data_IF_352078468089
#
_entry.id   IF_352078468089
#
_cell.length_a   1.000
_cell.length_b   1.000
_cell.length_c   1.000
_cell.angle_alpha   90.00
_cell.angle_beta   90.00
_cell.angle_gamma   90.00
#
_symmetry.space_group_name_H-M   'P 1'
#
loop_
_entity.id
_entity.type
_entity.pdbx_description
1 polymer ?
#
# COMPACT_ATOMS: atom_id res chain seq x y z
N UNK A 1 61.50 -17.06 -68.89
CA UNK A 1 60.61 -17.76 -68.75
C UNK A 1 60.27 -17.89 -66.86
N UNK A 2 59.84 -16.32 -66.75
CA UNK A 2 59.22 -15.63 -65.46
C UNK A 2 57.87 -16.31 -65.50
N UNK A 3 57.39 -17.19 -64.77
CA UNK A 3 55.94 -17.35 -64.00
C UNK A 3 55.93 -16.25 -62.77
N UNK A 4 54.64 -15.79 -63.20
CA UNK A 4 53.81 -14.85 -62.00
C UNK A 4 52.74 -15.12 -61.46
N UNK A 5 52.41 -15.96 -60.06
CA UNK A 5 51.62 -16.45 -59.18
C UNK A 5 50.80 -15.06 -58.94
N UNK A 6 49.76 -15.01 -58.99
CA UNK A 6 48.85 -13.75 -58.62
C UNK A 6 48.40 -14.36 -57.07
N UNK A 7 48.16 -13.47 -56.59
CA UNK A 7 48.12 -13.76 -54.89
C UNK A 7 46.35 -13.08 -55.25
N UNK A 8 45.32 -13.52 -54.95
CA UNK A 8 43.62 -12.95 -55.10
C UNK A 8 43.23 -13.23 -53.42
N UNK A 9 43.60 -12.06 -52.94
CA UNK A 9 43.30 -11.67 -51.84
C UNK A 9 41.37 -11.67 -51.37
N UNK A 10 40.62 -12.56 -51.31
CA UNK A 10 39.26 -12.53 -51.24
C UNK A 10 39.14 -11.69 -49.22
N UNK A 11 38.25 -10.90 -49.79
CA UNK A 11 38.24 -9.61 -48.66
C UNK A 11 36.95 -9.83 -48.05
N UNK A 12 36.51 -10.96 -47.27
CA UNK A 12 35.71 -11.11 -46.53
C UNK A 12 34.46 -9.43 -45.74
N UNK A 13 34.42 -9.31 -46.30
CA UNK A 13 33.50 -8.12 -45.74
C UNK A 13 32.37 -8.86 -44.41
N UNK A 14 32.99 -9.10 -43.34
CA UNK A 14 32.12 -9.72 -41.88
C UNK A 14 31.01 -7.95 -41.88
N UNK A 15 29.38 -7.97 -42.79
CA UNK A 15 28.95 -6.92 -41.86
C UNK A 15 28.44 -7.29 -41.05
N UNK A 16 28.77 -6.54 -39.91
CA UNK A 16 28.03 -6.53 -38.52
C UNK A 16 26.56 -5.81 -38.77
N UNK A 17 25.74 -6.88 -38.52
CA UNK A 17 24.28 -6.32 -38.57
C UNK A 17 23.99 -6.24 -36.87
N UNK A 18 24.48 -4.69 -36.59
CA UNK A 18 23.99 -3.94 -35.67
C UNK A 18 22.41 -4.36 -35.35
N UNK A 19 22.35 -5.11 -34.29
CA UNK A 19 21.17 -5.33 -33.95
C UNK A 19 20.67 -3.97 -32.96
N UNK A 20 19.91 -3.07 -33.87
CA UNK A 20 19.21 -2.23 -33.49
C UNK A 20 18.33 -2.66 -32.02
N UNK A 21 19.28 -2.31 -31.04
CA UNK A 21 18.59 -2.85 -29.33
C UNK A 21 17.45 -1.85 -29.38
N UNK A 22 16.40 -2.63 -29.45
CA UNK A 22 14.88 -2.30 -29.07
C UNK A 22 14.60 -1.34 -28.10
N UNK A 23 15.03 -0.33 -28.18
CA UNK A 23 14.39 1.13 -26.98
C UNK A 23 13.12 0.48 -26.04
N UNK A 24 13.35 0.13 -25.13
CA UNK A 24 12.55 -0.24 -23.95
C UNK A 24 12.39 0.98 -22.72
N UNK A 25 13.19 2.11 -23.24
CA UNK A 25 13.13 3.31 -21.96
C UNK A 25 11.96 4.33 -22.76
N UNK A 26 11.22 4.43 -21.97
CA UNK A 26 9.89 5.67 -21.80
C UNK A 26 8.78 5.03 -21.06
N UNK A 27 7.75 5.62 -21.79
CA UNK A 27 6.57 5.56 -21.17
C UNK A 27 5.71 4.12 -21.69
N UNK A 28 5.23 3.26 -20.95
CA UNK A 28 4.56 2.24 -21.50
C UNK A 28 3.01 2.42 -20.48
N UNK A 29 1.67 2.40 -21.66
CA UNK A 29 0.47 2.44 -21.30
C UNK A 29 -0.40 0.90 -21.76
N UNK A 30 -1.07 0.55 -20.97
CA UNK A 30 -2.51 -0.73 -21.51
C UNK A 30 -3.14 -1.12 -20.06
N UNK A 31 -2.91 -2.30 -20.29
CA UNK A 31 -4.22 -2.84 -18.93
C UNK A 31 -3.72 -3.90 -18.34
N UNK A 32 -4.31 -4.26 -17.28
CA UNK A 32 -3.97 -5.86 -16.43
C UNK A 32 -5.36 -6.46 -16.54
N UNK A 33 -5.46 -7.66 -16.87
CA UNK A 33 -6.41 -8.39 -16.72
C UNK A 33 -6.75 -8.92 -15.49
N UNK A 34 -7.53 -8.09 -14.38
CA UNK A 34 -7.73 -9.01 -12.82
C UNK A 34 -9.49 -9.29 -12.71
N UNK A 35 -9.34 -10.52 -12.35
CA UNK A 35 -10.43 -11.06 -12.31
C UNK A 35 -11.62 -10.91 -13.72
N UNK A 36 -11.29 -10.83 -14.86
CA UNK A 36 -12.46 -10.63 -16.02
C UNK A 36 -12.11 -9.42 -16.00
N UNK A 37 -11.95 -8.11 -15.12
CA UNK A 37 -11.50 -6.71 -15.60
C UNK A 37 -10.54 -6.40 -15.95
N UNK A 38 -10.92 -4.99 -16.85
CA UNK A 38 -9.25 -4.13 -17.32
C UNK A 38 -9.19 -2.94 -16.39
N UNK A 39 -7.79 -3.27 -15.59
CA UNK A 39 -7.04 -1.83 -14.73
C UNK A 39 -6.22 -1.41 -15.62
N UNK A 40 -6.30 -0.11 -16.15
CA UNK A 40 -5.07 0.68 -16.56
C UNK A 40 -3.84 0.50 -15.54
N UNK A 41 -3.06 0.31 -16.33
CA UNK A 41 -2.09 0.52 -15.92
C UNK A 41 -0.78 1.36 -16.81
N UNK A 42 0.27 2.52 -16.06
CA UNK A 42 1.14 3.25 -16.66
C UNK A 42 2.49 3.06 -15.67
N UNK A 43 3.72 2.33 -16.68
CA UNK A 43 4.82 2.21 -16.52
C UNK A 43 5.94 3.28 -16.94
N UNK A 44 6.89 3.41 -16.31
CA UNK A 44 7.88 4.26 -16.83
C UNK A 44 9.20 3.55 -17.01
N UNK A 45 9.74 3.28 -17.82
CA UNK A 45 10.91 3.14 -17.82
C UNK A 45 11.84 4.01 -17.74
N UNK A 46 13.32 4.03 -17.23
CA UNK A 46 14.47 5.12 -17.32
C UNK A 46 15.78 4.55 -17.41
N UNK A 47 16.95 4.98 -17.39
CA UNK A 47 17.83 4.91 -17.47
C UNK A 47 18.79 4.44 -19.10
N UNK A 48 19.28 3.66 -19.30
CA UNK A 48 20.66 2.86 -20.19
C UNK A 48 21.36 1.65 -20.03
N UNK A 49 21.22 0.73 -21.08
CA UNK A 49 22.49 -0.34 -20.97
C UNK A 49 21.85 -1.11 -19.84
N UNK A 50 22.55 -1.73 -18.80
CA UNK A 50 22.80 -2.13 -17.38
C UNK A 50 21.97 -1.30 -15.97
N UNK A 51 21.98 0.11 -16.54
CA UNK A 51 20.89 1.02 -15.34
C UNK A 51 19.93 1.28 -15.74
N UNK A 52 18.91 -0.13 -15.56
CA UNK A 52 17.39 0.60 -16.07
C UNK A 52 17.00 0.74 -14.36
N UNK A 53 15.85 1.82 -14.62
CA UNK A 53 14.76 1.60 -13.44
C UNK A 53 13.63 1.74 -14.15
N UNK A 54 12.49 1.42 -13.22
CA UNK A 54 11.21 1.25 -13.70
C UNK A 54 10.39 1.93 -12.37
N UNK A 55 9.26 2.74 -12.87
CA UNK A 55 7.89 2.54 -11.65
C UNK A 55 6.40 2.73 -12.57
N UNK A 56 5.67 1.90 -11.90
CA UNK A 56 4.54 2.23 -11.77
C UNK A 56 4.16 3.45 -11.58
N UNK A 57 2.73 4.31 -12.22
CA UNK A 57 2.35 5.59 -12.17
C UNK A 57 1.28 5.11 -11.45
N UNK A 58 0.65 6.33 -10.72
CA UNK A 58 -0.91 6.35 -10.32
C UNK A 58 -1.30 8.06 -9.93
N UNK A 59 -1.48 8.93 -11.27
CA UNK A 59 -1.23 10.18 -11.13
C UNK A 59 0.45 10.67 -10.92
N UNK A 60 0.00 11.64 -9.97
CA UNK A 60 1.56 12.49 -9.51
C UNK A 60 2.41 11.02 -8.87
N UNK A 61 1.76 10.04 -8.19
CA UNK A 61 2.50 9.06 -7.03
C UNK A 61 3.47 8.08 -8.12
N UNK A 62 4.08 7.29 -7.53
CA UNK A 62 4.87 6.41 -8.19
C UNK A 62 5.46 4.87 -7.36
N UNK A 63 5.29 3.84 -7.77
CA UNK A 63 5.98 3.00 -6.78
C UNK A 63 7.04 2.46 -7.56
N UNK A 64 8.25 2.76 -7.64
CA UNK A 64 9.48 2.50 -8.10
C UNK A 64 9.58 1.45 -7.77
N UNK A 65 10.53 0.84 -9.03
CA UNK A 65 10.98 -0.97 -9.07
C UNK A 65 12.46 -1.36 -7.95
N UNK A 66 12.19 -2.18 -7.55
CA UNK A 66 14.00 -2.62 -6.51
C UNK A 66 14.74 -2.94 -7.82
N UNK A 67 14.41 -3.55 -8.72
CA UNK A 67 15.12 -4.09 -10.00
C UNK A 67 14.62 -4.15 -10.98
N UNK A 68 15.27 -3.64 -12.19
CA UNK A 68 15.07 -3.81 -13.56
C UNK A 68 16.26 -5.12 -14.01
N UNK A 69 15.23 -6.25 -15.35
CA UNK A 69 16.43 -6.60 -16.38
C UNK A 69 16.18 -6.88 -17.10
N UNK A 70 16.63 -6.97 -18.37
CA UNK A 70 16.33 -6.60 -19.92
C UNK A 70 17.49 -7.74 -20.70
N UNK A 71 16.32 -8.26 -21.29
CA UNK A 71 17.91 -9.84 -21.89
C UNK A 71 17.60 -10.14 -23.18
N UNK A 72 17.78 -9.62 -24.38
CA UNK A 72 17.02 -10.21 -25.53
C UNK A 72 15.62 -9.14 -25.80
N UNK A 73 14.53 -9.93 -25.49
CA UNK A 73 13.59 -9.45 -25.73
C UNK A 73 12.32 -10.11 -24.39
N UNK A 74 13.17 -10.06 -23.21
CA UNK A 74 12.46 -10.52 -21.77
C UNK A 74 13.30 -9.51 -21.07
N UNK A 75 11.63 -8.92 -20.06
CA UNK A 75 11.88 -8.05 -19.45
C UNK A 75 10.86 -8.41 -17.91
N UNK A 76 12.00 -8.42 -17.08
CA UNK A 76 11.83 -8.55 -15.72
C UNK A 76 11.87 -7.45 -14.29
N UNK A 77 10.94 -7.55 -13.92
CA UNK A 77 10.74 -6.01 -12.50
C UNK A 77 10.28 -6.16 -11.93
N UNK A 78 10.83 -6.04 -10.78
CA UNK A 78 10.73 -6.60 -8.92
C UNK A 78 10.20 -5.40 -8.22
N UNK A 79 9.34 -6.05 -7.14
CA UNK A 79 8.79 -4.99 -6.50
C UNK A 79 9.42 -5.65 -4.62
N UNK A 80 10.29 -5.88 -4.87
CA UNK A 80 10.68 -6.98 -3.71
C UNK A 80 9.90 -6.56 -2.16
N UNK A 81 10.12 -5.33 -1.95
CA UNK A 81 9.08 -4.65 -0.98
C UNK A 81 7.72 -4.97 -0.40
N UNK A 82 6.61 -5.75 -1.77
CA UNK A 82 5.84 -6.22 -1.92
C UNK A 82 5.73 -7.85 -2.29
N UNK A 83 7.10 -8.70 -2.71
CA UNK A 83 7.57 -9.48 -3.28
C UNK A 83 6.32 -10.06 -4.65
N UNK A 84 6.31 -8.86 -5.39
CA UNK A 84 5.64 -8.92 -6.97
C UNK A 84 6.83 -8.37 -7.75
N UNK A 85 5.88 -9.28 -9.23
CA UNK A 85 7.18 -9.13 -10.50
C UNK A 85 6.18 -8.74 -11.67
N UNK A 86 6.78 -8.18 -12.37
CA UNK A 86 6.65 -7.54 -13.80
C UNK A 86 7.22 -8.63 -14.61
N UNK A 87 6.82 -9.69 -15.00
CA UNK A 87 7.67 -10.54 -16.06
C UNK A 87 7.13 -10.75 -17.36
N UNK A 88 7.93 -10.29 -18.35
CA UNK A 88 7.24 -9.79 -19.94
C UNK A 88 7.88 -10.06 -21.05
N UNK A 89 7.71 -9.98 -22.05
CA UNK A 89 8.48 -10.25 -23.66
C UNK A 89 8.27 -8.93 -23.89
N UNK A 90 8.62 -8.34 -24.83
CA UNK A 90 8.79 -7.19 -25.35
C UNK A 90 8.76 -7.29 -26.88
N UNK A 91 8.18 -6.89 -27.38
CA UNK A 91 8.03 -7.31 -29.25
C UNK A 91 6.94 -6.03 -29.78
N UNK A 92 8.16 -5.62 -31.06
CA UNK A 92 7.63 -4.43 -31.82
C UNK A 92 6.37 -3.05 -31.15
N UNK A 93 7.11 -2.17 -29.97
CA UNK A 93 6.29 -1.71 -29.01
C UNK A 93 5.46 -2.11 -28.11
N UNK A 94 5.27 -3.43 -27.71
CA UNK A 94 3.90 -4.43 -27.08
C UNK A 94 5.00 -4.81 -26.20
N UNK A 95 4.44 -5.15 -24.65
CA UNK A 95 5.27 -5.59 -23.50
C UNK A 95 3.87 -6.82 -23.24
N UNK A 96 4.46 -7.79 -23.18
CA UNK A 96 2.58 -8.72 -22.94
C UNK A 96 3.46 -9.58 -21.71
N UNK A 97 2.65 -9.56 -20.91
CA UNK A 97 2.98 -10.69 -19.56
C UNK A 97 2.35 -10.91 -18.42
N UNK A 98 2.50 -10.86 -16.78
CA UNK A 98 2.85 -10.93 -15.95
C UNK A 98 2.57 -9.80 -15.07
N UNK A 99 1.78 -9.55 -14.15
CA UNK A 99 2.28 -9.04 -12.56
C UNK A 99 1.64 -9.91 -11.51
N UNK A 100 2.69 -10.30 -10.34
CA UNK A 100 2.19 -10.37 -9.23
C UNK A 100 3.06 -10.90 -8.90
N UNK A 101 2.44 -12.21 -7.44
CA UNK A 101 3.41 -12.97 -6.28
C UNK A 101 3.75 -14.74 -7.18
N UNK A 102 4.68 -14.99 -6.39
CA UNK A 102 4.70 -16.50 -7.37
C UNK A 102 3.29 -17.28 -6.93
N UNK A 103 2.11 -17.02 -6.60
CA UNK A 103 1.02 -17.81 -6.04
C UNK A 103 -0.49 -16.77 -7.13
N UNK A 104 0.04 -15.78 -7.15
CA UNK A 104 -1.11 -14.88 -7.75
C UNK A 104 -0.48 -13.93 -9.06
N UNK A 105 -0.88 -14.28 -10.33
CA UNK A 105 -0.74 -13.38 -11.35
C UNK A 105 -1.50 -12.79 -12.23
N UNK A 106 -1.48 -11.95 -12.52
CA UNK A 106 -2.72 -11.30 -13.66
C UNK A 106 -1.70 -10.72 -15.19
N UNK A 107 -2.58 -11.17 -16.34
CA UNK A 107 -2.26 -10.69 -17.17
C UNK A 107 -2.05 -9.38 -17.75
N UNK A 108 -0.69 -8.72 -18.09
CA UNK A 108 -0.72 -7.40 -18.39
C UNK A 108 -0.18 -7.51 -19.80
N UNK A 109 -0.59 -6.22 -20.56
CA UNK A 109 -0.76 -5.73 -21.93
C UNK A 109 -0.40 -4.27 -22.18
N UNK A 110 0.59 -3.89 -22.44
CA UNK A 110 1.21 -2.06 -22.56
C UNK A 110 1.74 -1.96 -23.94
N UNK A 111 1.53 -0.83 -24.60
CA UNK A 111 2.12 -0.28 -25.51
C UNK A 111 3.12 0.65 -25.05
N UNK A 112 4.29 0.61 -25.92
CA UNK A 112 5.15 1.68 -25.68
C UNK A 112 4.64 2.80 -26.43
N UNK A 113 4.44 4.49 -25.39
CA UNK A 113 4.20 5.87 -25.49
C UNK A 113 2.78 5.37 -25.81
N UNK A 114 1.69 4.31 -25.77
CA UNK A 114 0.58 4.10 -25.69
C UNK A 114 0.03 5.40 -25.14
N UNK A 115 -1.28 5.60 -25.89
CA UNK A 115 -1.90 6.60 -24.36
C UNK A 115 -3.46 5.87 -23.97
N UNK A 116 -3.45 6.59 -22.80
CA UNK A 116 -4.90 5.78 -21.96
C UNK A 116 -6.18 6.15 -23.11
N UNK A 117 -7.02 5.10 -23.45
CA UNK A 117 -8.38 5.60 -23.84
C UNK A 117 -9.42 6.40 -23.67
N UNK A 118 -9.42 7.46 -23.51
CA UNK A 118 -10.52 8.87 -23.10
C UNK A 118 -11.64 7.90 -23.82
N UNK A 119 -12.28 7.74 -22.74
CA UNK A 119 -13.59 7.34 -22.48
C UNK A 119 -14.20 8.77 -23.31
N UNK A 120 -15.14 8.62 -24.53
CA UNK A 120 -16.23 9.32 -24.92
C UNK A 120 -17.32 8.44 -24.84
N UNK A 121 -17.99 9.32 -23.09
CA UNK A 121 -18.76 8.93 -22.73
C UNK A 121 -19.99 10.44 -23.76
N UNK A 122 -21.16 9.98 -24.32
CA UNK A 122 -22.36 10.88 -24.61
C UNK A 122 -22.82 11.53 -23.56
N UNK A 123 -22.79 11.28 -22.31
CA UNK A 123 -23.86 12.08 -21.76
C UNK A 123 -22.95 12.99 -20.72
N UNK A 124 -23.51 14.09 -20.32
CA UNK A 124 -22.81 14.60 -19.46
C UNK A 124 -22.20 14.25 -18.22
N UNK A 125 -21.07 14.50 -17.44
CA UNK A 125 -20.66 14.06 -16.25
C UNK A 125 -21.44 14.71 -15.48
N UNK A 126 -21.98 14.06 -14.27
CA UNK A 126 -22.74 14.13 -12.90
C UNK A 126 -21.60 15.04 -12.36
N UNK A 127 -21.84 16.12 -11.60
CA UNK A 127 -21.18 16.42 -10.30
C UNK A 127 -20.82 15.76 -9.05
N UNK A 128 -20.29 14.55 -8.43
CA UNK A 128 -20.16 13.59 -7.38
C UNK A 128 -19.06 14.25 -6.45
N UNK A 129 -18.37 15.25 -6.79
CA UNK A 129 -17.28 16.03 -5.81
C UNK A 129 -17.86 16.39 -3.99
N UNK A 130 -16.68 15.77 -3.37
CA UNK A 130 -17.15 16.42 -2.05
C UNK A 130 -16.82 14.73 -1.14
N UNK A 131 -17.35 14.61 0.41
CA UNK A 131 -17.36 13.92 0.54
C UNK A 131 -18.86 12.71 0.98
N UNK A 132 -18.81 11.28 0.61
CA UNK A 132 -19.64 10.68 0.97
C UNK A 132 -19.81 9.49 2.16
N UNK A 133 -20.79 9.16 2.67
CA UNK A 133 -20.80 7.98 3.46
C UNK A 133 -21.69 6.70 2.58
N UNK A 134 -20.45 6.16 2.71
CA UNK A 134 -21.05 4.45 2.18
C UNK A 134 -21.46 3.40 3.04
N UNK A 135 -22.78 3.25 3.25
CA UNK A 135 -23.41 2.58 4.07
C UNK A 135 -22.21 0.70 4.10
N UNK A 136 -22.21 0.13 4.80
CA UNK A 136 -21.43 -1.11 4.85
C UNK A 136 -21.68 -1.86 6.25
N UNK A 137 -21.84 -3.39 5.68
CA UNK A 137 -21.79 -4.41 6.60
C UNK A 137 -20.86 -5.15 6.68
N UNK A 138 -19.55 -4.18 7.91
CA UNK A 138 -18.09 -5.01 7.56
C UNK A 138 -18.07 -6.29 8.33
N UNK A 139 -17.65 -7.27 8.38
CA UNK A 139 -16.62 -8.09 8.91
C UNK A 139 -15.74 -7.36 10.20
N UNK A 140 -15.73 -6.41 10.04
CA UNK A 140 -14.56 -5.68 10.94
C UNK A 140 -15.53 -5.27 12.35
N UNK A 141 -16.79 -4.75 11.54
CA UNK A 141 -17.90 -4.13 12.37
C UNK A 141 -17.77 -2.51 12.11
N UNK A 142 -17.28 -2.14 11.30
CA UNK A 142 -17.53 -1.07 10.77
C UNK A 142 -18.93 -0.66 10.19
N UNK A 143 -19.44 0.40 10.31
CA UNK A 143 -21.14 0.22 9.90
C UNK A 143 -20.44 1.71 8.48
N UNK A 144 -20.27 2.36 7.95
CA UNK A 144 -19.68 3.19 7.01
C UNK A 144 -18.33 3.62 6.98
N UNK A 145 -17.55 3.59 5.53
CA UNK A 145 -16.35 4.08 4.83
C UNK A 145 -16.66 5.74 4.30
N UNK A 146 -16.14 6.51 4.34
CA UNK A 146 -16.04 7.44 3.62
C UNK A 146 -15.30 7.83 2.08
N UNK A 147 -16.33 7.92 1.16
CA UNK A 147 -15.76 8.22 0.48
C UNK A 147 -15.39 9.85 -0.42
N UNK A 148 -14.39 10.28 -0.83
CA UNK A 148 -14.24 11.65 -0.83
C UNK A 148 -13.23 11.51 -2.18
N UNK A 149 -14.07 12.79 -2.66
CA UNK A 149 -13.86 13.15 -4.56
C UNK A 149 -13.57 14.47 -4.65
N UNK A 150 -12.11 14.75 -4.97
CA UNK A 150 -11.54 15.68 -5.26
C UNK A 150 -12.91 16.72 -6.39
N UNK A 151 -12.93 17.86 -5.96
CA UNK A 151 -13.72 18.65 -7.67
C UNK A 151 -12.16 18.74 -8.62
N UNK A 152 -12.86 18.50 -9.91
CA UNK A 152 -12.35 18.35 -10.99
C UNK A 152 -12.57 18.67 -12.44
N UNK A 153 -12.50 19.80 -12.26
CA UNK A 153 -12.93 20.52 -14.22
C UNK A 153 -12.68 19.00 -15.42
N UNK A 154 -12.09 17.87 -15.40
CA UNK A 154 -11.21 16.92 -15.95
C UNK A 154 -12.15 16.05 -15.67
N UNK A 155 -13.00 15.56 -16.43
CA UNK A 155 -13.72 14.19 -15.95
C UNK A 155 -13.17 12.71 -16.25
N UNK A 156 -12.23 13.35 -16.97
CA UNK A 156 -11.01 11.74 -17.71
C UNK A 156 -10.13 11.80 -16.37
N UNK A 157 -10.04 12.39 -15.43
CA UNK A 157 -8.95 12.83 -14.77
C UNK A 157 -9.48 13.24 -13.05
N UNK A 158 -10.60 12.42 -12.46
CA UNK A 158 -11.06 12.49 -11.34
C UNK A 158 -10.24 12.35 -9.97
N UNK A 159 -10.03 12.65 -8.95
CA UNK A 159 -9.00 11.51 -7.98
C UNK A 159 -10.54 11.50 -6.66
N UNK A 160 -10.31 10.48 -6.23
CA UNK A 160 -10.93 9.88 -5.32
C UNK A 160 -10.11 9.25 -4.30
N UNK A 161 -10.38 8.84 -3.00
CA UNK A 161 -10.19 7.83 -2.03
C UNK A 161 -11.48 7.37 -1.31
N UNK A 162 -11.08 5.89 -0.38
CA UNK A 162 -12.32 5.74 0.25
C UNK A 162 -11.62 5.25 1.52
N UNK A 163 -11.64 6.28 2.82
CA UNK A 163 -11.21 6.27 4.14
C UNK A 163 -12.19 4.53 4.87
N UNK A 164 -11.70 3.21 4.88
CA UNK A 164 -12.00 2.46 5.91
C UNK A 164 -11.38 3.01 7.44
N UNK A 165 -11.76 1.67 8.56
CA UNK A 165 -10.95 1.50 9.66
C UNK A 165 -9.77 1.16 9.58
N UNK A 166 -9.47 -0.08 9.00
CA UNK A 166 -8.46 -0.32 8.39
C UNK A 166 -6.83 0.64 7.64
N UNK A 167 -7.32 1.73 7.08
CA UNK A 167 -7.30 2.48 6.27
C UNK A 167 -7.72 3.04 5.01
N UNK A 168 -7.02 4.26 3.90
CA UNK A 168 -7.55 4.26 2.77
C UNK A 168 -7.44 3.19 2.05
N UNK A 169 -7.76 3.27 0.78
CA UNK A 169 -7.52 2.80 -0.83
C UNK A 169 -6.34 3.22 -1.40
N UNK A 170 -5.52 4.47 -1.20
CA UNK A 170 -4.41 4.84 -2.13
C UNK A 170 -5.56 5.84 -2.70
N UNK A 171 -5.04 6.57 -3.25
CA UNK A 171 -5.33 7.52 -4.51
C UNK A 171 -6.14 5.92 -5.46
N UNK A 172 -7.34 7.05 -5.90
CA UNK A 172 -8.19 6.33 -6.90
C UNK A 172 -8.11 7.37 -8.17
N UNK A 173 -7.55 6.99 -9.48
CA UNK A 173 -8.01 7.84 -10.86
C UNK A 173 -9.08 7.42 -11.25
N UNK A 174 -9.80 8.32 -11.74
CA UNK A 174 -11.48 7.81 -12.43
C UNK A 174 -11.63 9.03 -13.37
N UNK A 175 -12.67 8.15 -14.80
CA UNK A 175 -13.03 8.86 -15.52
C UNK A 175 -14.58 8.54 -15.22
N UNK A 176 -15.27 9.13 -16.23
CA UNK A 176 -16.63 9.52 -16.59
C UNK A 176 -17.14 8.33 -17.81
N UNK A 177 -17.82 7.39 -17.76
CA UNK A 177 -18.08 6.21 -18.81
C UNK A 177 -19.26 6.68 -19.69
N UNK A 178 -20.20 7.44 -18.99
CA UNK A 178 -21.48 7.91 -19.69
C UNK A 178 -22.82 7.53 -18.53
N UNK A 179 -22.55 6.94 -17.65
CA UNK A 179 -23.42 6.31 -16.50
C UNK A 179 -22.86 6.37 -15.53
N UNK A 180 -21.43 5.86 -15.44
CA UNK A 180 -20.55 5.61 -14.08
C UNK A 180 -19.05 6.47 -13.77
N UNK A 181 -18.53 6.31 -13.08
CA UNK A 181 -17.47 6.46 -12.55
C UNK A 181 -16.71 5.54 -12.48
N UNK A 182 -15.49 5.35 -13.33
CA UNK A 182 -14.59 3.99 -12.80
C UNK A 182 -13.24 4.29 -12.05
N UNK A 183 -13.42 4.48 -11.03
CA UNK A 183 -11.70 4.68 -10.03
C UNK A 183 -11.43 3.77 -9.94
N UNK A 184 -9.76 3.65 -9.98
CA UNK A 184 -8.93 2.86 -10.16
C UNK A 184 -7.51 3.28 -9.91
N UNK A 185 -6.58 2.41 -9.40
CA UNK A 185 -5.41 2.38 -9.26
C UNK A 185 -4.50 1.44 -9.85
N UNK A 186 -3.07 0.87 -10.23
CA UNK A 186 -2.45 -0.17 -10.25
C UNK A 186 -1.21 0.29 -9.86
N UNK A 187 -0.56 0.03 -8.65
CA UNK A 187 0.43 -0.19 -8.03
C UNK A 187 1.42 -1.04 -7.86
N UNK A 188 2.43 -1.35 -6.86
CA UNK A 188 2.92 -2.20 -6.64
C UNK A 188 1.86 -2.79 -5.45
N UNK A 189 1.62 -2.33 -4.43
CA UNK A 189 0.92 -3.03 -3.79
C UNK A 189 -0.05 -3.72 -4.42
N UNK A 190 -0.41 -3.24 -5.83
CA UNK A 190 -1.60 -4.09 -6.41
C UNK A 190 -2.63 -3.59 -7.52
N UNK A 191 -3.48 -3.82 -7.84
CA UNK A 191 -4.41 -3.23 -8.18
C UNK A 191 -6.08 -2.92 -7.44
N UNK A 192 -6.83 -1.32 -8.08
CA UNK A 192 -7.75 -1.50 -7.53
C UNK A 192 -8.60 -1.11 -8.49
N UNK A 193 -10.19 -1.06 -8.26
CA UNK A 193 -11.24 -1.01 -9.21
C UNK A 193 -12.61 -1.01 -8.92
N UNK A 194 -12.76 0.51 -8.79
CA UNK A 194 -14.51 0.95 -8.42
C UNK A 194 -15.52 1.44 -9.05
N UNK A 195 -16.25 1.03 -9.06
CA UNK A 195 -17.74 1.61 -10.16
C UNK A 195 -18.48 2.50 -9.32
N UNK A 196 -18.47 3.72 -9.42
CA UNK A 196 -19.37 5.06 -8.51
C UNK A 196 -20.31 5.31 -9.65
N UNK A 197 -21.80 5.40 -8.90
CA UNK A 197 -22.89 5.41 -10.48
C UNK A 197 -23.70 5.95 -9.43
N UNK A 198 -23.72 7.92 -10.15
CA UNK A 198 -25.07 8.41 -9.68
C UNK A 198 -26.57 7.80 -9.69
N UNK A 199 -26.90 8.00 -8.99
CA UNK A 199 -29.01 7.63 -8.75
C UNK A 199 -29.58 8.98 -8.79
N UNK A 200 -30.97 8.83 -9.00
CA UNK A 200 -31.86 9.78 -9.54
C UNK A 200 -32.50 10.69 -7.85
N UNK A 201 -31.98 9.61 -6.80
CA UNK A 201 -32.65 10.15 -5.96
C UNK A 201 -31.10 11.10 -4.81
N UNK A 202 -30.43 11.37 -5.61
CA UNK A 202 -29.29 11.83 -5.58
C UNK A 202 -27.89 11.02 -4.43
N UNK A 203 -28.17 9.69 -4.31
CA UNK A 203 -27.27 9.01 -3.85
C UNK A 203 -26.08 8.26 -4.69
N UNK A 204 -25.15 8.09 -4.37
CA UNK A 204 -24.39 7.01 -5.46
C UNK A 204 -24.63 5.51 -5.11
N UNK A 205 -24.14 4.63 -6.35
CA UNK A 205 -23.83 3.41 -5.78
C UNK A 205 -22.41 2.68 -6.06
N UNK A 206 -21.85 2.22 -5.37
CA UNK A 206 -20.31 2.07 -5.04
C UNK A 206 -20.15 0.33 -4.80
N UNK A 207 -19.12 0.42 -6.43
CA UNK A 207 -18.78 -1.74 -5.96
C UNK A 207 -17.38 -2.06 -6.19
N UNK A 208 -17.15 -2.66 -5.49
CA UNK A 208 -15.74 -3.29 -5.99
C UNK A 208 -15.76 -3.99 -6.89
N UNK A 209 -15.06 -3.67 -8.37
CA UNK A 209 -15.74 -4.55 -9.36
C UNK A 209 -14.13 -5.80 -9.39
N UNK A 210 -13.28 -5.44 -8.49
CA UNK A 210 -12.29 -6.85 -8.56
C UNK A 210 -12.51 -7.74 -7.37
N UNK A 211 -13.74 -7.23 -6.68
CA UNK A 211 -14.29 -8.27 -5.72
C UNK A 211 -15.90 -8.31 -5.70
N UNK A 212 -16.25 -8.92 -7.00
CA UNK A 212 -17.52 -9.09 -7.00
C UNK A 212 -17.82 -10.12 -7.43
N UNK A 213 -16.90 -11.34 -6.47
CA UNK A 213 -17.61 -12.37 -6.17
C UNK A 213 -18.34 -11.56 -4.09
N UNK A 214 -17.51 -10.91 -3.85
CA UNK A 214 -18.28 -10.41 -2.36
C UNK A 214 -19.58 -9.26 -2.34
N UNK A 215 -20.63 -10.13 -2.18
CA UNK A 215 -21.89 -9.25 -2.26
C UNK A 215 -21.90 -8.24 -1.06
N UNK A 216 -21.24 -8.18 -0.17
CA UNK A 216 -21.16 -6.71 0.64
C UNK A 216 -20.44 -5.65 0.31
N UNK A 217 -19.95 -6.34 -0.60
CA UNK A 217 -18.93 -4.83 -1.51
C UNK A 217 -19.29 -4.45 -2.96
N UNK A 218 -20.91 -4.86 -2.85
CA UNK A 218 -21.65 -4.40 -4.16
C UNK A 218 -22.33 -3.41 -4.04
N UNK A 219 -22.81 -2.89 -4.67
CA UNK A 219 -24.29 -1.53 -5.01
C UNK A 219 -24.35 -1.01 -3.58
N UNK A 220 -23.01 -0.60 -3.33
CA UNK A 220 -23.31 -0.27 -1.62
C UNK A 220 -24.20 1.53 -2.05
N UNK A 221 -24.80 1.59 -0.72
CA UNK A 221 -25.68 2.96 -0.99
C UNK A 221 -24.65 3.85 -0.33
N UNK A 222 -23.98 4.76 -1.12
CA UNK A 222 -23.19 6.20 -0.37
C UNK A 222 -24.41 7.47 -0.46
N UNK A 223 -24.53 8.30 0.66
CA UNK A 223 -25.18 9.39 1.23
C UNK A 223 -23.74 10.52 1.65
N UNK A 224 -24.15 11.79 1.27
CA UNK A 224 -24.18 12.78 1.83
C UNK A 224 -24.27 12.69 3.43
N UNK A 225 -23.18 13.21 4.26
CA UNK A 225 -23.09 12.72 5.34
C UNK A 225 -24.25 13.90 6.13
N UNK A 226 -24.92 14.79 5.67
CA UNK A 226 -26.47 15.22 6.20
C UNK A 226 -27.52 14.64 5.72
N UNK A 227 -27.27 13.62 4.90
CA UNK A 227 -28.92 13.25 4.44
C UNK A 227 -28.48 11.56 5.56
N UNK A 228 -27.44 11.24 5.09
CA UNK A 228 -26.92 9.90 6.11
C UNK A 228 -27.43 10.36 7.58
N UNK A 229 -27.57 11.21 8.07
CA UNK A 229 -27.78 11.83 9.26
C UNK A 229 -29.52 11.94 9.70
N UNK A 230 -30.09 12.50 8.46
CA UNK A 230 -31.62 11.96 8.25
C UNK A 230 -31.67 11.11 8.19
N UNK A 231 -31.53 10.23 7.82
CA UNK A 231 -31.61 8.79 7.67
C UNK A 231 -31.44 8.31 8.94
N UNK A 232 -30.97 8.59 10.12
CA UNK A 232 -30.55 8.32 11.56
C UNK A 232 -29.47 6.57 10.96
N UNK A 233 -28.40 6.74 10.23
CA UNK A 233 -27.75 5.76 9.72
C UNK A 233 -26.01 6.36 10.56
N UNK A 234 -25.44 5.37 11.20
CA UNK A 234 -24.01 5.87 12.05
C UNK A 234 -23.19 6.09 11.13
N UNK A 235 -22.56 6.80 11.58
CA UNK A 235 -20.87 7.37 10.87
C UNK A 235 -20.01 6.34 10.88
N UNK A 236 -18.67 6.85 10.65
CA UNK A 236 -17.10 5.98 10.03
C UNK A 236 -17.34 5.68 11.88
N UNK A 237 -16.85 4.83 12.12
CA UNK A 237 -16.49 3.55 12.94
C UNK A 237 -14.83 4.99 13.69
N UNK A 238 -15.00 5.66 14.89
CA UNK A 238 -13.68 5.78 15.66
C UNK A 238 -12.38 4.38 15.76
N UNK A 239 -11.43 5.23 15.05
CA UNK A 239 -10.25 4.10 15.09
C UNK A 239 -9.88 3.80 16.34
N UNK A 240 -9.99 4.81 17.13
CA UNK A 240 -9.19 4.84 18.57
C UNK A 240 -10.87 4.13 19.56
N UNK A 241 -11.41 3.53 19.18
CA UNK A 241 -12.84 2.62 19.62
C UNK A 241 -12.92 1.84 19.13
N UNK A 242 -11.94 0.95 17.97
CA UNK A 242 -11.77 -0.67 17.32
C UNK A 242 -11.44 -1.33 17.83
N UNK A 243 -10.24 -0.86 18.27
CA UNK A 243 -9.50 -2.26 19.04
C UNK A 243 -9.07 -1.57 20.62
N UNK A 244 -9.56 -2.78 21.44
CA UNK A 244 -9.26 -2.07 22.74
C UNK A 244 -8.33 -3.67 23.71
N UNK A 245 -7.84 -3.36 25.03
CA UNK A 245 -7.26 -4.17 25.85
C UNK A 245 -7.69 -4.94 26.90
N UNK A 246 -7.70 -6.19 27.24
CA UNK A 246 -8.81 -6.90 28.35
C UNK A 246 -8.69 -6.39 29.30
N UNK A 247 -7.45 -5.82 29.55
CA UNK A 247 -6.67 -5.24 31.15
C UNK A 247 -6.25 -4.29 31.09
N UNK A 248 -6.78 -2.70 31.01
CA UNK A 248 -6.10 -2.04 30.75
C UNK A 248 -4.82 -1.53 32.05
N UNK A 249 -4.56 -2.19 33.14
CA UNK A 249 -3.86 -2.11 34.21
C UNK A 249 -2.85 -3.22 33.81
N UNK A 250 -2.73 -4.13 33.42
CA UNK A 250 -1.60 -4.86 32.41
C UNK A 250 -0.90 -4.26 32.21
N UNK A 251 0.33 -4.28 32.33
CA UNK A 251 1.54 -4.20 31.05
C UNK A 251 1.38 -4.74 29.80
N UNK A 252 1.43 -4.58 28.74
CA UNK A 252 1.49 -5.07 27.67
C UNK A 252 2.58 -5.68 27.40
N UNK A 253 2.19 -7.00 26.65
CA UNK A 253 3.19 -8.12 27.03
C UNK A 253 3.41 -8.71 25.15
N UNK A 254 4.66 -8.71 25.14
CA UNK A 254 5.10 -9.23 23.72
C UNK A 254 6.52 -10.01 24.05
N UNK A 255 6.99 -10.78 23.21
CA UNK A 255 8.09 -11.29 22.83
C UNK A 255 7.98 -12.18 21.61
N UNK A 256 9.21 -11.99 20.86
CA UNK A 256 9.26 -12.26 19.60
C UNK A 256 10.98 -12.19 18.75
N UNK A 257 11.29 -12.85 18.02
CA UNK A 257 12.60 -12.86 17.42
C UNK A 257 12.67 -11.69 16.33
N UNK A 258 13.45 -10.28 16.50
CA UNK A 258 14.04 -10.27 15.45
C UNK A 258 14.77 -11.13 13.63
N UNK A 259 15.13 -10.30 12.83
CA UNK A 259 15.23 -10.68 12.03
C UNK A 259 16.63 -12.14 11.61
N UNK A 260 17.60 -11.60 12.91
CA UNK A 260 18.73 -12.31 13.47
C UNK A 260 18.35 -14.06 14.53
N UNK A 261 17.28 -13.72 14.44
CA UNK A 261 16.65 -14.39 15.73
C UNK A 261 16.72 -14.62 17.15
N UNK A 262 17.43 -12.96 17.33
CA UNK A 262 17.41 -12.68 18.47
C UNK A 262 16.07 -12.15 19.55
N UNK A 263 15.54 -13.22 20.01
CA UNK A 263 14.57 -12.79 21.14
C UNK A 263 14.62 -11.32 21.81
N UNK A 264 13.15 -10.39 21.69
CA UNK A 264 13.38 -9.40 22.22
C UNK A 264 11.93 -9.10 23.00
N UNK A 265 11.72 -8.98 24.10
CA UNK A 265 10.70 -8.75 24.41
C UNK A 265 10.24 -7.36 25.69
N UNK A 266 9.06 -7.14 26.00
CA UNK A 266 8.53 -6.04 26.31
C UNK A 266 9.40 -6.05 28.11
N UNK A 267 10.17 -6.42 28.52
CA UNK A 267 10.79 -6.72 29.90
C UNK A 267 12.47 -6.33 29.57
N UNK A 268 12.47 -6.34 28.17
CA UNK A 268 14.24 -5.73 27.84
C UNK A 268 13.99 -4.26 28.18
N UNK A 269 15.58 -4.19 28.84
CA UNK A 269 16.36 -2.68 29.80
C UNK A 269 16.07 -1.92 28.92
N UNK A 270 15.74 -2.01 27.42
CA UNK A 270 15.88 -0.88 26.36
C UNK A 270 14.55 -0.30 26.83
N UNK A 271 13.32 -1.40 27.03
CA UNK A 271 11.89 -0.46 27.47
C UNK A 271 11.66 -0.14 28.57
N UNK A 272 12.27 -0.08 29.73
CA UNK A 272 11.86 0.09 30.71
C UNK A 272 12.09 2.09 31.24
N UNK A 273 11.33 2.35 31.42
CA UNK A 273 10.53 3.86 31.82
C UNK A 273 10.37 4.41 30.38
N UNK A 274 10.16 3.98 29.48
CA UNK A 274 10.38 4.39 28.11
C UNK A 274 8.80 4.49 27.80
N UNK A 275 8.47 5.19 26.57
CA UNK A 275 7.02 5.51 26.28
C UNK A 275 7.25 4.32 24.60
N UNK A 276 6.59 3.65 24.74
CA UNK A 276 6.70 2.28 23.60
C UNK A 276 5.41 2.49 22.48
N UNK A 277 5.49 2.43 21.11
CA UNK A 277 4.81 2.01 20.40
C UNK A 277 4.63 1.27 19.90
N UNK A 278 3.65 0.18 20.25
CA UNK A 278 3.66 -0.77 19.59
C UNK A 278 2.73 -1.49 18.48
N UNK A 279 3.21 -1.14 16.70
CA UNK A 279 2.48 -1.13 15.98
C UNK A 279 2.76 -3.07 14.74
N UNK A 280 1.34 -3.40 15.39
CA UNK A 280 1.21 -4.59 14.55
C UNK A 280 0.72 -4.42 13.22
N UNK A 281 1.35 -5.24 12.35
CA UNK A 281 1.26 -4.85 10.90
C UNK A 281 2.01 -6.27 9.95
N UNK A 282 2.29 -6.30 8.75
CA UNK A 282 3.29 -6.72 7.92
C UNK A 282 3.65 -6.25 6.55
N UNK A 283 4.68 -6.71 6.04
CA UNK A 283 5.56 -6.21 4.87
C UNK A 283 4.29 -6.49 3.86
N UNK A 284 2.92 -7.09 3.68
CA UNK A 284 2.31 -7.48 2.94
C UNK A 284 0.97 -6.23 2.84
N UNK A 285 1.05 -5.63 3.97
CA UNK A 285 0.03 -4.41 4.28
C UNK A 285 -0.02 -2.68 3.16
N UNK A 286 -0.57 -2.83 2.38
CA UNK A 286 -0.35 -1.43 2.39
C UNK A 286 -0.13 -0.40 3.02
N UNK A 287 -1.28 -0.10 3.60
CA UNK A 287 -1.65 0.89 4.89
C UNK A 287 -0.47 0.69 5.76
N UNK A 288 0.42 -0.16 6.06
CA UNK A 288 1.76 -0.69 6.89
C UNK A 288 2.54 -0.11 6.34
N UNK A 289 2.76 0.17 4.89
CA UNK A 289 3.53 0.82 4.08
C UNK A 289 3.87 2.08 4.46
N UNK A 290 2.15 2.75 4.41
CA UNK A 290 2.06 3.86 4.48
C UNK A 290 2.47 4.55 5.75
N UNK A 291 2.50 3.67 6.79
CA UNK A 291 2.54 4.17 8.33
C UNK A 291 3.94 4.48 8.98
N UNK A 292 4.80 3.27 8.17
CA UNK A 292 6.29 3.43 8.73
C UNK A 292 6.96 4.94 8.86
N UNK A 293 6.49 5.40 7.62
CA UNK A 293 7.56 6.52 7.26
C UNK A 293 7.15 7.55 8.77
N UNK A 294 6.27 7.38 8.90
CA UNK A 294 5.69 8.18 9.98
C UNK A 294 5.77 7.83 11.45
N UNK A 295 6.03 6.17 11.94
CA UNK A 295 6.87 5.76 12.86
C UNK A 295 8.46 6.22 12.46
N UNK A 296 8.89 6.12 11.64
CA UNK A 296 9.98 6.39 11.28
C UNK A 296 10.57 7.79 12.21
N UNK A 297 9.87 8.70 11.58
CA UNK A 297 9.80 10.23 12.08
C UNK A 297 9.75 10.18 13.32
N UNK A 298 8.63 10.20 14.09
CA UNK A 298 8.12 10.17 15.22
C UNK A 298 9.51 9.08 15.96
N UNK A 299 9.97 8.11 15.94
CA UNK A 299 11.53 7.34 16.34
C UNK A 299 12.65 8.40 16.66
N UNK A 300 12.94 8.83 15.18
CA UNK A 300 13.80 9.34 15.18
C UNK A 300 13.96 11.29 15.96
N UNK A 301 12.82 11.48 16.06
CA UNK A 301 12.50 12.83 16.63
C UNK A 301 12.44 12.88 18.09
N UNK A 302 11.71 11.64 18.61
CA UNK A 302 11.58 11.49 20.46
C UNK A 302 12.37 10.05 21.02
N UNK A 303 13.27 9.35 20.13
CA UNK A 303 14.04 8.39 20.79
C UNK A 303 15.06 8.58 22.17
N UNK A 304 15.77 10.04 21.47
CA UNK A 304 16.28 10.81 22.35
C UNK A 304 15.83 10.78 23.93
N UNK A 305 14.23 10.95 23.56
CA UNK A 305 13.63 11.52 24.92
C UNK A 305 12.64 10.34 25.85
N UNK A 306 12.85 9.93 25.24
CA UNK A 306 12.79 8.33 25.55
C UNK A 306 11.29 7.63 24.94
N UNK A 307 11.37 7.69 23.84
CA UNK A 307 10.22 7.14 22.86
C UNK A 307 11.19 5.87 22.20
N UNK A 308 10.47 4.25 22.47
CA UNK A 308 10.73 3.54 21.51
C UNK A 308 9.39 2.92 20.63
N UNK A 309 9.81 2.59 19.70
CA UNK A 309 9.26 2.05 18.63
C UNK A 309 9.11 0.18 18.04
N UNK A 310 8.42 -0.68 18.03
CA UNK A 310 8.49 -1.81 17.51
C UNK A 310 7.51 -2.43 16.56
N UNK A 311 7.55 -3.19 15.68
CA UNK A 311 7.05 -3.28 14.91
C UNK A 311 7.18 -4.65 15.15
N UNK A 312 5.75 -5.48 15.41
CA UNK A 312 5.52 -6.63 15.11
C UNK A 312 4.76 -6.68 14.09
N UNK A 313 5.52 -7.67 13.11
CA UNK A 313 5.36 -7.99 11.93
C UNK A 313 5.03 -9.55 11.84
N UNK A 314 3.50 -9.48 11.06
CA UNK A 314 3.03 -10.71 10.69
C UNK A 314 2.66 -11.11 9.36
N UNK A 315 3.45 -12.14 9.13
CA UNK A 315 3.94 -12.32 7.12
C UNK A 315 2.94 -14.00 6.99
N UNK A 316 3.17 -14.07 6.14
CA UNK A 316 2.93 -14.76 5.05
C UNK A 316 3.99 -16.76 5.44
N UNK A 317 3.59 -17.42 5.50
CA UNK A 317 4.11 -18.55 5.91
C UNK A 317 5.88 -18.81 5.13
N UNK A 318 5.52 -18.09 3.75
CA UNK A 318 6.20 -18.27 2.20
C UNK A 318 7.73 -17.49 3.48
N UNK A 319 7.28 -15.86 3.80
CA UNK A 319 8.20 -15.17 4.12
C UNK A 319 8.37 -14.86 5.48
N UNK A 320 7.94 -15.94 6.49
CA UNK A 320 8.51 -16.27 7.27
C UNK A 320 9.43 -17.37 7.78
N UNK A 321 9.71 -17.89 6.47
CA UNK A 321 10.94 -19.01 5.64
C UNK A 321 11.99 -18.19 5.42
N UNK A 322 11.50 -17.56 4.44
CA UNK A 322 12.69 -16.32 4.11
C UNK A 322 11.88 -15.00 3.62
N UNK A 323 12.31 -14.08 4.59
CA UNK A 323 11.77 -12.65 5.01
C UNK A 323 12.10 -11.50 4.23
N UNK A 324 12.78 -12.08 2.69
CA UNK A 324 12.82 -10.85 1.93
C UNK A 324 11.98 -9.98 1.24
N UNK A 325 10.77 -10.07 1.69
CA UNK A 325 9.93 -8.77 1.36
C UNK A 325 9.88 -8.07 2.87
N UNK A 326 10.27 -8.51 3.90
CA UNK A 326 10.59 -7.90 5.46
C UNK A 326 11.64 -6.93 5.29
N UNK A 327 12.45 -7.47 5.03
CA UNK A 327 13.48 -7.10 4.44
C UNK A 327 13.71 -5.82 3.72
N UNK A 328 13.42 -6.18 2.61
CA UNK A 328 13.20 -4.72 0.83
C UNK A 328 12.17 -3.86 1.69
N UNK A 329 11.18 -4.31 2.57
CA UNK A 329 10.29 -2.93 3.27
C UNK A 329 11.28 -2.33 3.98
N UNK A 330 11.68 -2.69 5.10
CA UNK A 330 13.07 -2.54 6.27
C UNK A 330 14.19 -1.31 5.49
N UNK A 331 14.46 -1.68 4.29
CA UNK A 331 15.76 -1.27 3.35
C UNK A 331 14.83 0.13 2.94
N UNK A 332 13.72 -0.13 2.11
CA UNK A 332 12.78 1.01 1.44
C UNK A 332 12.37 2.11 2.36
N UNK A 333 12.32 1.91 3.87
CA UNK A 333 11.70 3.42 4.24
C UNK A 333 13.10 3.65 5.53
N UNK A 334 13.79 2.91 5.30
CA UNK A 334 15.74 3.11 6.00
C UNK A 334 15.04 2.71 7.75
N UNK A 335 14.15 2.23 7.93
CA UNK A 335 13.66 1.97 9.68
C UNK A 335 14.70 1.73 10.48
N UNK A 336 15.16 2.12 11.46
CA UNK A 336 15.93 2.14 12.69
C UNK A 336 15.41 1.80 13.75
N UNK A 337 13.90 1.63 14.16
CA UNK A 337 13.39 0.86 15.38
C UNK A 337 13.60 -0.24 15.23
N UNK A 338 13.09 -1.16 15.90
CA UNK A 338 12.48 -2.43 16.38
C UNK A 338 11.99 -3.28 15.58
N UNK A 339 11.62 -4.55 15.09
CA UNK A 339 10.95 -4.89 13.80
C UNK A 339 11.53 -5.96 14.43
N UNK A 340 10.04 -6.96 14.98
CA UNK A 340 10.50 -7.98 14.98
C UNK A 340 9.20 -9.45 14.19
N UNK A 341 9.37 -10.02 13.86
CA UNK A 341 8.88 -11.56 13.30
C UNK A 341 7.78 -12.08 14.41
N UNK A 342 6.54 -12.07 14.60
CA UNK A 342 5.76 -12.57 15.41
C UNK A 342 4.94 -13.26 14.74
N UNK A 343 4.40 -14.17 13.70
CA UNK A 343 4.12 -14.94 13.47
C UNK A 343 2.95 -14.88 12.24
N UNK A 344 2.76 -15.76 11.64
CA UNK A 344 1.29 -15.50 11.15
C UNK A 344 0.21 -14.76 10.67
N UNK A 345 -0.23 -14.36 9.79
CA UNK A 345 -1.13 -13.33 9.89
C UNK A 345 -2.44 -13.85 10.82
N UNK A 346 -3.01 -15.01 10.27
CA UNK A 346 -4.04 -16.30 11.05
C UNK A 346 -3.55 -16.46 12.88
N UNK A 347 -2.40 -16.22 12.98
CA UNK A 347 -2.34 -16.17 14.41
C UNK A 347 -2.19 -15.25 15.57
N UNK A 348 -2.48 -14.02 15.09
CA UNK A 348 -2.42 -12.47 15.38
C UNK A 348 -3.35 -12.89 17.26
N UNK A 349 -4.69 -12.94 16.83
CA UNK A 349 -5.11 -13.04 18.01
C UNK A 349 -4.44 -14.14 19.08
N UNK A 350 -4.07 -14.76 18.87
CA UNK A 350 -2.95 -15.84 19.53
C UNK A 350 -1.78 -15.46 20.43
N UNK A 351 -1.25 -14.70 19.13
CA UNK A 351 0.15 -14.17 19.74
C UNK A 351 -0.31 -12.97 20.80
N UNK A 352 -1.10 -12.04 20.25
CA UNK A 352 -1.42 -10.94 20.84
C UNK A 352 -2.75 -10.94 21.50
N UNK A 353 -2.72 -12.50 22.59
CA UNK A 353 -4.23 -12.78 23.45
C UNK A 353 -4.81 -11.00 24.17
N UNK A 354 -4.13 -10.19 24.28
CA UNK A 354 -4.33 -9.15 25.09
C UNK A 354 -5.37 -8.27 24.78
N UNK A 355 -5.16 -8.13 23.00
CA UNK A 355 -5.82 -7.21 22.18
C UNK A 355 -7.30 -7.90 22.42
N UNK A 356 -8.37 -7.05 22.27
CA UNK A 356 -10.19 -6.63 21.98
C UNK A 356 -10.30 -6.56 20.61
N UNK A 357 -11.20 -6.94 19.77
CA UNK A 357 -11.43 -6.95 18.63
C UNK A 357 -10.01 -6.14 17.96
N UNK A 358 -9.18 -7.13 17.59
CA UNK A 358 -7.36 -6.15 16.70
C UNK A 358 -7.95 -7.18 15.96
N UNK A 359 -8.53 -6.60 14.75
CA UNK A 359 -8.47 -7.02 13.28
C UNK A 359 -8.49 -6.13 11.84
N UNK A 360 -7.49 -5.15 12.64
CA UNK A 360 -7.44 -3.96 11.85
C UNK A 360 -5.58 -3.92 11.57
N UNK A 361 -5.47 -3.57 10.18
CA UNK A 361 -3.79 -3.92 9.65
C UNK A 361 -3.60 -2.79 9.23
N UNK A 362 -2.53 -1.31 9.84
CA UNK A 362 -1.99 -1.50 11.14
C UNK A 362 -3.05 -1.35 12.20
N UNK A 363 -1.86 -2.30 13.16
CA UNK A 363 -3.04 -1.50 14.59
C UNK A 363 -1.81 -0.69 15.66
N UNK A 364 -2.01 0.17 16.11
CA UNK A 364 -0.94 0.73 17.10
C UNK A 364 -1.34 0.83 18.50
N UNK A 365 -0.66 0.57 19.15
CA UNK A 365 -1.01 0.32 20.32
C UNK A 365 0.55 1.56 21.47
N UNK A 366 -0.06 2.78 22.23
CA UNK A 366 0.70 3.30 22.76
C UNK A 366 0.58 3.39 24.03
N UNK A 367 1.98 3.20 24.37
CA UNK A 367 2.29 2.55 26.01
C UNK A 367 2.91 3.73 26.80
N UNK A 368 2.17 4.04 28.36
CA UNK A 368 3.19 4.92 28.82
C UNK A 368 4.61 4.20 29.40
N UNK A 369 4.94 5.22 30.16
CA UNK A 369 6.45 4.51 30.61
C UNK A 369 6.23 3.52 31.64
N UNK A 370 5.18 2.94 31.99
CA UNK A 370 4.71 2.03 33.29
C UNK A 370 4.60 0.85 32.06
N UNK A 371 4.56 0.92 31.29
CA UNK A 371 4.45 -0.38 29.70
C UNK A 371 2.98 -0.53 29.80
N UNK A 372 2.00 0.19 30.39
CA UNK A 372 0.15 0.19 30.53
C UNK A 372 0.05 0.42 29.16
N UNK A 373 -1.14 0.16 28.37
CA UNK A 373 -1.91 0.82 27.53
C UNK A 373 -2.63 2.30 28.00
N UNK A 374 -2.14 3.22 27.13
CA UNK A 374 -3.13 4.62 26.85
C UNK A 374 -3.77 4.78 25.83
N UNK A 375 -3.53 4.44 24.88
CA UNK A 375 -4.14 4.93 23.80
C UNK A 375 -3.81 3.08 22.76
N UNK A 376 -4.84 2.83 21.58
CA UNK A 376 -4.80 2.25 20.59
C UNK A 376 -5.48 3.17 19.73
N UNK A 377 -5.51 2.53 18.38
CA UNK A 377 -5.47 3.13 16.84
C UNK A 377 -5.24 2.19 16.30
N UNK A 378 -6.52 2.01 15.54
CA UNK A 378 -6.66 0.79 14.51
C UNK A 378 -6.71 1.72 13.40
N UNK A 379 -5.76 0.89 11.88
CA UNK A 379 -5.46 1.73 10.55
C UNK A 379 -4.94 2.56 10.81
N UNK A 380 -4.85 3.67 9.30
CA UNK A 380 -3.67 4.56 9.33
C UNK A 380 -4.36 5.13 8.14
N UNK A 381 -4.88 6.09 7.97
CA UNK A 381 -5.20 7.02 7.09
C UNK A 381 -3.57 7.72 6.15
N UNK A 382 -3.79 6.92 5.06
CA UNK A 382 -2.63 7.57 4.60
C UNK A 382 -2.47 8.71 3.53
N UNK A 383 -1.31 8.99 2.99
CA UNK A 383 -1.09 10.28 2.25
C UNK A 383 -2.20 10.70 1.17
N UNK A 384 -2.92 9.94 0.59
CA UNK A 384 -3.83 9.75 -0.29
C UNK A 384 -5.38 10.71 0.36
N UNK A 385 -5.47 10.51 1.59
CA UNK A 385 -6.19 11.33 1.83
C UNK A 385 -5.90 12.54 2.84
N UNK A 386 -5.07 13.60 2.09
CA UNK A 386 -4.40 14.62 3.13
C UNK A 386 -4.90 15.01 4.58
N UNK A 387 -6.09 15.89 4.61
CA UNK A 387 -6.91 15.98 5.63
C UNK A 387 -7.03 15.05 7.08
N UNK A 388 -6.86 13.81 6.46
CA UNK A 388 -6.95 12.86 7.52
C UNK A 388 -5.60 11.71 8.14
N UNK A 389 -4.97 12.03 6.51
CA UNK A 389 -3.51 11.52 7.24
C UNK A 389 -2.81 12.90 8.00
N UNK A 390 -2.88 14.21 7.27
CA UNK A 390 -2.29 15.22 8.41
C UNK A 390 -2.97 15.24 10.05
N UNK A 391 -4.44 15.00 10.27
CA UNK A 391 -4.81 15.04 11.81
C UNK A 391 -3.99 14.35 12.30
N UNK A 392 -4.16 12.83 11.67
CA UNK A 392 -3.73 11.68 12.33
C UNK A 392 -2.32 11.98 12.85
N UNK A 393 -1.37 12.54 11.88
CA UNK A 393 -0.15 12.83 11.88
C UNK A 393 0.38 13.77 13.77
N UNK A 394 -0.98 14.44 13.35
CA UNK A 394 -1.08 15.43 14.40
C UNK A 394 -1.52 15.26 15.69
N UNK A 395 -2.33 14.37 15.44
CA UNK A 395 -3.21 13.87 17.36
C UNK A 395 -1.96 12.64 17.61
N UNK A 396 -0.94 11.75 16.83
CA UNK A 396 -0.47 11.20 17.18
C UNK A 396 0.96 11.70 17.93
N UNK A 397 1.73 12.69 17.22
CA UNK A 397 2.76 13.20 17.84
C UNK A 397 1.69 13.89 19.12
N UNK A 398 0.73 14.78 19.30
CA UNK A 398 0.95 15.22 20.24
C UNK A 398 0.51 14.18 21.86
N UNK A 399 0.16 13.10 21.27
CA UNK A 399 0.02 12.06 21.99
C UNK A 399 1.24 11.51 22.70
N UNK A 400 2.27 11.26 21.43
CA UNK A 400 3.81 10.55 21.91
C UNK A 400 4.16 12.03 23.03
N UNK A 401 4.07 13.29 22.89
CA UNK A 401 4.95 14.23 23.30
C UNK A 401 4.03 14.22 25.12
N UNK A 402 2.86 13.92 24.91
CA UNK A 402 2.08 13.68 26.32
C UNK A 402 2.75 12.85 26.79
N UNK A 403 2.89 11.91 26.45
CA UNK A 403 3.22 10.47 27.24
C UNK A 403 4.42 10.69 27.45
N UNK A 404 5.48 11.24 26.67
CA UNK A 404 7.24 11.74 26.99
C UNK A 404 7.39 12.30 28.19
N UNK A 405 5.86 13.25 28.65
CA UNK A 405 6.25 14.01 29.88
C UNK A 405 5.44 13.80 31.12
N UNK A 406 4.92 12.19 31.10
CA UNK A 406 4.56 11.68 32.04
C UNK A 406 5.81 10.98 32.94
N UNK A 407 5.91 11.00 34.17
CA UNK A 407 6.77 10.85 34.77
C UNK A 407 7.34 9.34 34.89
N UNK A 408 8.54 9.15 34.78
CA UNK A 408 9.07 8.10 35.09
C UNK A 408 8.60 6.99 36.19
N UNK A 409 8.19 6.43 36.29
CA UNK A 409 7.82 5.06 37.35
C UNK A 409 8.94 5.14 38.34
N UNK A 410 8.88 5.39 39.19
CA UNK A 410 9.94 4.92 40.62
C UNK A 410 10.18 3.15 40.49
N UNK A 411 10.79 2.67 40.49
CA UNK A 411 11.43 1.48 40.64
C UNK A 411 11.04 1.19 42.34
N UNK A 412 9.71 0.63 42.90
CA UNK A 412 9.81 -0.02 43.66
C UNK A 412 10.57 -0.95 43.72
N UNK A 413 11.65 -1.33 44.51
CA UNK A 413 12.40 -1.99 44.66
C UNK A 413 11.61 -3.54 45.29
N UNK A 414 11.33 -4.40 44.62
CA UNK A 414 10.79 -5.50 45.32
C UNK A 414 11.90 -6.24 45.93
N UNK A 415 11.97 -5.99 47.62
CA UNK A 415 12.48 -6.56 48.34
C UNK A 415 12.45 -8.26 48.48
#
# INVERSE_FOLDING_TARGET
>A
MKLFAGLFLVALSVAAQGSKQKTIVGPWVGDATVHGQQVPVRLEITGSGNDLHAALLNGPESSPASSVSFAGNHLVITFNYFAKTIDATVTDGHLTGTFGTIKTRYPVSLNFRGSVATGSGSAAAQDISGDWEVEVKSSKGESAWQLSIQPSSDTANVKAVIQRIDGDTGALYGKWTGNEYLFGHFTAAGPALYSVKPQTDGTLLVSNMLRADVNEQQNLVARRPAQARAASLPGMTDPTQQTTVKDPSARFAFSFPDLSGKVVSNTDPQFDGKVVIVAIGGSWCPNCHDEAPMLESLYKQFHSQGLEVVNLSFEEADQLKDPTRLRAFIEKYGLTYTVLVAGETEQLNEKIPQGVNLNCWPTSFFLGRDGRVREVHAGFAGPANPPAHEALVKETTELVEKLIAEPVPTQTASR
#
